data_IF_100773314787
#
_entry.id   IF_100773314787
#
_cell.length_a   1.000
_cell.length_b   1.000
_cell.length_c   1.000
_cell.angle_alpha   90.00
_cell.angle_beta   90.00
_cell.angle_gamma   90.00
#
_symmetry.space_group_name_H-M   'P 1'
#
loop_
_entity.id
_entity.type
_entity.pdbx_description
1 polymer ?
#
# COMPACT_ATOMS: atom_id res chain seq x y z
N UNK A 1 -22.87 -1.04 11.22
CA UNK A 1 -23.43 -0.52 9.89
C UNK A 1 -25.04 -0.96 9.49
N UNK A 2 -25.53 0.11 8.98
CA UNK A 2 -26.76 0.06 8.22
C UNK A 2 -26.56 -0.20 6.29
N UNK A 3 -26.56 -1.43 5.75
CA UNK A 3 -26.41 -1.05 4.68
C UNK A 3 -27.96 -1.48 3.90
N UNK A 4 -27.57 -0.96 2.66
CA UNK A 4 -28.59 -0.68 1.56
C UNK A 4 -28.14 -1.36 0.09
N UNK A 5 -28.85 -2.63 0.19
CA UNK A 5 -29.16 -3.41 -1.44
C UNK A 5 -29.70 -2.97 -2.35
N UNK A 6 -28.99 -3.15 -3.42
CA UNK A 6 -30.05 -2.74 -4.79
C UNK A 6 -29.70 -3.69 -6.35
N UNK A 7 -30.55 -4.55 -6.10
CA UNK A 7 -29.96 -5.88 -7.46
C UNK A 7 -31.53 -5.91 -7.96
N UNK A 8 -31.66 -6.44 -9.14
CA UNK A 8 -32.67 -7.05 -9.36
C UNK A 8 -32.90 -8.68 -9.29
N UNK A 9 -32.06 -9.20 -9.22
CA UNK A 9 -31.68 -10.82 -8.85
C UNK A 9 -32.07 -10.33 -7.44
N UNK A 10 -32.95 -11.51 -7.05
CA UNK A 10 -33.65 -11.92 -5.58
C UNK A 10 -32.72 -12.71 -5.37
N UNK A 11 -31.92 -13.96 -5.88
CA UNK A 11 -30.95 -14.79 -5.25
C UNK A 11 -29.79 -13.77 -4.69
N UNK A 12 -29.43 -13.03 -5.47
CA UNK A 12 -28.00 -11.76 -5.32
C UNK A 12 -28.79 -10.86 -3.78
N UNK A 13 -29.95 -10.33 -3.94
CA UNK A 13 -30.33 -9.54 -2.36
C UNK A 13 -30.40 -10.45 -1.40
N UNK A 14 -30.86 -12.03 -1.55
CA UNK A 14 -30.95 -12.83 -0.15
C UNK A 14 -29.14 -13.16 -0.22
N UNK A 15 -28.71 -13.53 -0.63
CA UNK A 15 -27.01 -13.91 -0.66
C UNK A 15 -26.21 -12.87 -0.08
N UNK A 16 -26.51 -11.24 -0.93
CA UNK A 16 -25.92 -10.43 0.11
C UNK A 16 -26.37 -10.14 1.12
N UNK A 17 -27.66 -10.14 1.82
CA UNK A 17 -28.27 -9.80 3.04
C UNK A 17 -27.96 -10.52 3.64
N UNK A 18 -28.26 -11.89 3.90
CA UNK A 18 -27.73 -12.87 4.70
C UNK A 18 -26.08 -12.98 5.01
N UNK A 19 -25.12 -12.67 4.58
CA UNK A 19 -23.55 -12.42 4.33
C UNK A 19 -23.46 -11.09 5.26
N UNK A 20 -24.04 -9.90 5.39
CA UNK A 20 -23.94 -8.57 5.82
C UNK A 20 -24.73 -8.84 7.27
N UNK A 21 -26.08 -9.96 7.36
CA UNK A 21 -26.72 -9.70 8.16
C UNK A 21 -25.80 -10.67 9.58
N UNK A 22 -25.38 -11.94 9.08
CA UNK A 22 -24.16 -12.94 9.92
C UNK A 22 -23.02 -12.29 10.01
N UNK A 23 -22.24 -10.84 9.64
CA UNK A 23 -21.87 -10.00 10.33
C UNK A 23 -22.03 -8.94 11.22
N UNK A 24 -23.33 -9.12 11.57
CA UNK A 24 -23.66 -8.83 12.58
C UNK A 24 -24.04 -6.89 11.94
N UNK A 25 -24.22 -6.91 10.68
CA UNK A 25 -24.86 -5.45 9.80
C UNK A 25 -26.54 -5.36 10.12
N UNK A 26 -27.12 -4.46 9.86
CA UNK A 26 -28.52 -4.16 9.41
C UNK A 26 -28.61 -3.94 7.73
N UNK A 27 -29.54 -4.38 7.70
CA UNK A 27 -29.46 -4.38 6.05
C UNK A 27 -31.11 -4.57 5.47
N UNK A 28 -31.04 -3.30 4.00
CA UNK A 28 -32.29 -3.06 3.71
C UNK A 28 -32.21 -3.30 2.18
N UNK A 29 -32.93 -3.76 1.43
CA UNK A 29 -32.96 -4.39 0.25
C UNK A 29 -34.04 -3.80 -0.86
N UNK A 30 -33.91 -3.25 -1.90
CA UNK A 30 -34.64 -3.13 -3.03
C UNK A 30 -34.67 -3.83 -4.65
N UNK A 31 -35.39 -4.28 -5.37
CA UNK A 31 -35.31 -4.76 -6.20
C UNK A 31 -34.98 -4.26 -7.69
N UNK A 32 -35.10 -2.54 -7.10
CA UNK A 32 -34.75 -1.63 -8.30
C UNK A 32 -34.33 -0.83 -8.03
N UNK A 33 -33.39 0.51 -8.92
CA UNK A 33 -33.13 1.51 -8.65
C UNK A 33 -34.04 2.37 -8.37
N UNK A 34 -35.21 2.25 -8.94
CA UNK A 34 -36.08 3.61 -8.91
C UNK A 34 -36.69 3.32 -7.25
N UNK A 35 -36.83 2.26 -6.72
CA UNK A 35 -37.39 1.78 -5.16
C UNK A 35 -36.50 1.81 -4.25
N UNK A 36 -35.41 2.04 -4.19
CA UNK A 36 -33.83 2.29 -3.97
C UNK A 36 -33.60 4.14 -3.51
N UNK A 37 -34.15 4.66 -4.65
CA UNK A 37 -33.55 6.45 -4.92
C UNK A 37 -35.11 6.98 -4.11
N UNK A 38 -35.67 6.21 -4.14
CA UNK A 38 -37.11 6.88 -2.94
C UNK A 38 -36.74 6.88 -1.41
N UNK A 39 -35.82 5.48 -1.33
CA UNK A 39 -35.99 5.24 0.42
C UNK A 39 -34.62 5.40 0.84
N UNK A 40 -33.64 5.46 -0.09
CA UNK A 40 -32.10 5.71 0.92
C UNK A 40 -32.15 7.22 1.10
N UNK A 41 -32.58 8.32 0.65
CA UNK A 41 -32.78 9.53 1.64
C UNK A 41 -33.29 9.60 2.68
N UNK A 42 -34.30 8.48 3.11
CA UNK A 42 -35.00 8.13 4.36
C UNK A 42 -34.38 7.29 5.20
N UNK A 43 -33.67 6.57 4.99
CA UNK A 43 -33.16 5.11 5.60
C UNK A 43 -31.59 5.52 5.86
N UNK A 44 -31.27 6.77 5.23
CA UNK A 44 -30.08 7.28 5.21
C UNK A 44 -28.58 5.85 6.11
N UNK A 45 -28.16 4.89 4.97
CA UNK A 45 -27.79 3.65 5.52
C UNK A 45 -25.94 3.81 5.60
N UNK A 46 -25.31 3.49 6.03
CA UNK A 46 -23.84 3.81 6.24
C UNK A 46 -22.72 3.87 4.32
N UNK A 47 -24.18 2.47 3.82
CA UNK A 47 -23.02 2.40 2.66
C UNK A 47 -24.41 1.63 2.20
N UNK A 48 -24.30 1.84 0.53
CA UNK A 48 -25.35 1.16 -0.54
C UNK A 48 -24.34 0.23 -1.50
N UNK A 49 -24.87 -1.04 -1.63
CA UNK A 49 -24.23 -1.94 -2.48
C UNK A 49 -25.27 -2.19 -3.75
N UNK A 50 -24.64 -1.57 -5.08
CA UNK A 50 -25.92 -1.18 -6.11
C UNK A 50 -25.42 -2.04 -7.18
N UNK A 51 -26.21 -2.82 -7.79
CA UNK A 51 -25.83 -3.94 -9.62
C UNK A 51 -25.49 -2.85 -10.41
N UNK A 52 -24.93 -2.69 -11.63
CA UNK A 52 -25.54 -2.13 -12.29
C UNK A 52 -26.32 -1.87 -13.77
N UNK A 53 -26.74 -3.16 -14.22
CA UNK A 53 -27.29 -3.60 -14.95
C UNK A 53 -28.47 -4.33 -14.57
N UNK A 54 -29.48 -3.28 -14.07
CA UNK A 54 -31.24 -3.12 -13.47
C UNK A 54 -31.87 -2.30 -14.82
N UNK A 55 -33.21 -3.12 -14.89
CA UNK A 55 -33.89 -2.54 -15.46
C UNK A 55 -34.38 -1.20 -14.98
N UNK A 56 -34.88 -0.26 -16.30
CA UNK A 56 -35.65 1.16 -15.64
C UNK A 56 -34.89 1.68 -15.96
N UNK A 57 -33.43 1.57 -14.61
CA UNK A 57 -32.47 2.78 -14.22
C UNK A 57 -31.47 2.01 -14.14
N UNK A 58 -30.03 2.12 -14.31
CA UNK A 58 -29.10 1.33 -14.07
C UNK A 58 -28.10 1.89 -13.04
N UNK A 59 -27.40 1.06 -12.85
CA UNK A 59 -26.52 1.61 -11.41
C UNK A 59 -25.60 2.85 -11.65
N UNK A 60 -25.40 3.16 -12.85
CA UNK A 60 -24.93 4.61 -13.02
C UNK A 60 -25.88 5.55 -12.88
N UNK A 61 -26.78 5.47 -13.32
CA UNK A 61 -27.87 6.90 -13.36
C UNK A 61 -28.22 6.88 -11.39
N UNK A 62 -28.59 5.79 -10.61
CA UNK A 62 -28.53 5.78 -9.48
C UNK A 62 -27.35 6.50 -8.73
N UNK A 63 -26.22 5.91 -8.99
CA UNK A 63 -25.36 6.63 -8.44
C UNK A 63 -25.10 8.13 -8.19
N UNK A 64 -25.59 8.76 -9.67
CA UNK A 64 -25.38 10.04 -10.24
C UNK A 64 -26.50 11.11 -9.48
N UNK A 65 -27.37 10.31 -9.12
CA UNK A 65 -28.92 10.79 -8.70
C UNK A 65 -28.77 10.82 -7.01
N UNK A 66 -27.78 9.57 -6.57
CA UNK A 66 -27.88 9.88 -4.75
C UNK A 66 -26.80 10.94 -4.67
N UNK A 67 -25.44 10.90 -5.62
CA UNK A 67 -24.33 11.77 -5.31
C UNK A 67 -24.63 13.88 -5.59
N UNK A 68 -25.94 13.70 -6.35
CA UNK A 68 -27.26 15.29 -6.43
C UNK A 68 -27.90 15.34 -4.98
N UNK A 69 -27.81 14.76 -4.12
CA UNK A 69 -28.29 15.08 -2.91
C UNK A 69 -26.74 15.02 -1.90
N UNK A 70 -27.02 16.33 -1.34
CA UNK A 70 -25.71 16.85 -0.18
C UNK A 70 -26.41 16.52 1.07
N UNK A 71 -27.23 15.72 1.43
CA UNK A 71 -27.55 14.84 2.76
C UNK A 71 -26.84 13.72 2.46
N UNK A 72 -26.57 12.87 1.35
CA UNK A 72 -25.98 11.96 0.97
C UNK A 72 -24.59 11.39 0.74
N UNK A 73 -23.72 12.75 0.86
CA UNK A 73 -22.39 12.73 0.80
C UNK A 73 -21.57 11.89 1.50
N UNK A 74 -21.91 11.70 2.84
CA UNK A 74 -21.39 10.50 3.88
C UNK A 74 -21.56 9.37 3.17
N UNK A 75 -22.91 8.68 2.85
CA UNK A 75 -23.32 7.53 2.17
C UNK A 75 -22.31 7.03 1.12
N UNK A 76 -21.55 5.60 1.89
CA UNK A 76 -20.83 5.10 0.73
C UNK A 76 -21.39 4.55 -0.28
N UNK A 77 -21.07 4.50 -1.54
CA UNK A 77 -21.50 3.85 -2.30
C UNK A 77 -20.72 2.38 -3.17
N UNK A 78 -20.92 1.44 -3.25
CA UNK A 78 -20.42 0.45 -3.57
C UNK A 78 -21.15 -0.29 -5.18
N UNK A 79 -20.14 -0.22 -5.87
CA UNK A 79 -20.54 -1.14 -6.70
C UNK A 79 -20.36 -2.76 -6.92
N UNK A 80 -21.45 -3.64 -7.28
CA UNK A 80 -20.96 -5.03 -7.21
C UNK A 80 -21.97 -5.86 -8.67
N UNK A 81 -20.72 -5.41 -9.44
CA UNK A 81 -21.54 -6.27 -10.85
C UNK A 81 -20.94 -7.08 -11.27
N UNK A 82 -21.24 -8.29 -12.54
CA UNK A 82 -21.02 -9.26 -13.76
C UNK A 82 -19.60 -8.44 -14.19
N UNK A 83 -19.82 -7.16 -14.66
CA UNK A 83 -18.80 -6.84 -15.55
C UNK A 83 -17.54 -6.20 -14.60
N UNK A 84 -16.68 -6.48 -15.18
CA UNK A 84 -15.13 -6.35 -14.64
C UNK A 84 -14.23 -5.55 -15.20
N UNK A 85 -14.81 -4.88 -16.10
CA UNK A 85 -13.89 -3.86 -17.54
C UNK A 85 -13.59 -2.81 -16.62
N UNK A 86 -12.22 -2.39 -17.00
CA UNK A 86 -11.68 -0.98 -16.26
C UNK A 86 -12.50 -0.10 -16.64
N UNK A 87 -13.00 0.08 -17.59
CA UNK A 87 -13.67 1.07 -18.40
C UNK A 87 -15.03 1.49 -17.06
N UNK A 88 -15.74 0.35 -16.70
CA UNK A 88 -17.03 0.39 -16.06
C UNK A 88 -16.51 1.25 -14.51
N UNK A 89 -15.52 0.39 -13.83
CA UNK A 89 -15.03 0.78 -12.74
C UNK A 89 -14.72 2.44 -12.80
N UNK A 90 -14.12 2.70 -13.94
CA UNK A 90 -13.20 4.38 -14.25
C UNK A 90 -14.71 4.76 -13.96
N UNK A 91 -15.91 4.92 -14.80
CA UNK A 91 -16.89 5.82 -14.67
C UNK A 91 -17.83 5.72 -13.60
N UNK A 92 -18.08 4.30 -13.02
CA UNK A 92 -18.41 4.64 -12.03
C UNK A 92 -17.83 4.90 -10.27
N UNK A 93 -16.28 5.44 -10.32
CA UNK A 93 -15.54 5.74 -10.09
C UNK A 93 -16.23 7.48 -10.15
N UNK A 94 -15.92 8.38 -10.98
CA UNK A 94 -16.19 9.12 -11.73
C UNK A 94 -17.40 9.60 -11.35
N UNK A 95 -18.38 8.97 -11.35
CA UNK A 95 -19.90 9.29 -10.94
C UNK A 95 -19.98 9.42 -9.28
N UNK A 96 -19.20 8.97 -8.50
CA UNK A 96 -18.89 9.32 -6.80
C UNK A 96 -18.89 8.30 -6.62
N UNK A 97 -18.90 6.71 -7.16
CA UNK A 97 -18.71 5.43 -6.28
C UNK A 97 -17.40 5.21 -5.08
N UNK A 98 -17.59 5.14 -4.37
CA UNK A 98 -16.72 4.85 -3.13
C UNK A 98 -16.01 3.16 -3.78
N UNK A 99 -16.09 2.69 -4.25
CA UNK A 99 -15.70 1.22 -4.78
C UNK A 99 -16.63 0.37 -5.51
N UNK A 100 -15.65 -0.41 -6.44
CA UNK A 100 -15.96 -1.43 -7.15
C UNK A 100 -15.92 -2.73 -6.94
N UNK A 101 -16.54 -3.77 -7.08
CA UNK A 101 -16.79 -5.08 -6.99
C UNK A 101 -17.14 -6.05 -8.01
N UNK A 102 -16.73 -7.06 -8.53
CA UNK A 102 -16.80 -7.99 -9.87
C UNK A 102 -17.09 -9.00 -9.06
N UNK A 103 -18.43 -9.84 -9.28
CA UNK A 103 -19.04 -11.16 -9.16
C UNK A 103 -18.33 -11.98 -9.97
N UNK A 104 -18.42 -13.46 -9.30
CA UNK A 104 -18.74 -13.75 -8.35
C UNK A 104 -17.10 -13.44 -6.94
N UNK A 105 -17.68 -13.55 -6.15
CA UNK A 105 -16.89 -12.86 -4.89
C UNK A 105 -17.46 -14.10 -4.11
N UNK A 106 -16.23 -14.35 -3.34
CA UNK A 106 -16.06 -15.16 -1.80
C UNK A 106 -16.59 -14.16 -0.83
N UNK A 107 -16.94 -14.93 0.36
CA UNK A 107 -17.35 -14.27 1.35
C UNK A 107 -16.57 -13.24 2.15
N UNK A 108 -15.73 -14.31 2.28
CA UNK A 108 -14.59 -13.23 3.20
C UNK A 108 -14.15 -12.58 2.43
N UNK A 109 -13.65 -12.85 1.18
CA UNK A 109 -12.84 -11.29 -0.25
C UNK A 109 -13.96 -9.98 0.20
N UNK A 110 -15.56 -10.19 -0.11
CA UNK A 110 -16.79 -9.67 -0.01
C UNK A 110 -16.44 -8.53 0.96
N UNK A 111 -16.33 -9.44 2.36
CA UNK A 111 -16.25 -8.40 3.90
C UNK A 111 -15.51 -7.66 4.06
N UNK A 112 -14.16 -8.09 3.53
CA UNK A 112 -13.15 -7.34 3.86
C UNK A 112 -13.27 -6.12 2.77
N UNK A 113 -13.68 -6.16 1.73
CA UNK A 113 -13.36 -5.22 0.89
C UNK A 113 -14.35 -4.06 0.90
N UNK A 114 -15.74 -4.66 0.95
CA UNK A 114 -16.42 -3.54 2.10
C UNK A 114 -15.84 -2.64 3.14
N UNK A 115 -15.61 -3.48 4.10
CA UNK A 115 -15.14 -3.13 5.48
C UNK A 115 -13.88 -1.74 4.75
N UNK A 116 -12.73 -2.34 4.12
CA UNK A 116 -11.91 -1.58 3.66
C UNK A 116 -12.72 -0.01 2.71
N UNK A 117 -13.66 -0.13 2.28
CA UNK A 117 -14.36 0.81 1.45
C UNK A 117 -14.91 1.99 2.50
N UNK A 118 -15.61 1.03 3.21
CA UNK A 118 -16.57 1.99 4.12
C UNK A 118 -15.65 2.78 5.46
N UNK A 119 -14.62 1.92 5.83
CA UNK A 119 -13.78 2.58 6.77
C UNK A 119 -12.99 3.22 6.47
N UNK A 120 -12.73 3.67 5.24
CA UNK A 120 -11.80 4.46 4.49
C UNK A 120 -10.13 4.24 5.28
N UNK A 121 -9.73 2.82 5.19
CA UNK A 121 -8.62 1.72 5.92
C UNK A 121 -7.78 2.07 4.95
N UNK A 122 -6.80 1.80 5.37
CA UNK A 122 -5.32 1.21 4.23
C UNK A 122 -5.23 -0.01 5.45
N UNK A 123 -4.90 -1.49 4.37
CA UNK A 123 -4.41 -2.93 5.22
C UNK A 123 -2.88 -2.35 4.37
N UNK A 124 -1.85 -2.33 5.00
CA UNK A 124 -0.56 -2.24 5.52
C UNK A 124 -0.13 -3.90 5.79
N UNK A 125 0.74 -4.12 4.69
CA UNK A 125 1.50 -5.82 5.31
C UNK A 125 2.50 -5.57 5.03
N UNK A 126 3.90 -6.58 5.91
CA UNK A 126 4.99 -6.29 5.68
C UNK A 126 5.61 -8.09 5.05
N UNK A 127 6.09 -7.71 4.01
CA UNK A 127 6.43 -9.44 3.61
C UNK A 127 8.01 -9.20 3.69
N UNK A 128 8.55 -8.43 3.77
CA UNK A 128 10.12 -8.54 4.28
C UNK A 128 10.48 -7.20 4.74
N UNK A 129 11.38 -6.88 5.76
CA UNK A 129 11.62 -6.03 6.50
C UNK A 129 13.16 -5.22 6.84
N UNK A 130 14.01 -6.76 6.60
CA UNK A 130 15.72 -6.43 6.97
C UNK A 130 16.02 -5.98 5.47
N UNK A 131 17.38 -4.83 5.62
CA UNK A 131 17.98 -4.35 4.15
C UNK A 131 19.33 -5.15 3.67
N UNK A 132 19.51 -4.93 2.26
CA UNK A 132 21.00 -5.05 2.07
C UNK A 132 21.05 -6.66 1.68
N UNK A 133 20.86 -7.82 2.36
CA UNK A 133 20.43 -9.53 2.27
C UNK A 133 19.67 -9.83 3.20
N UNK A 134 19.11 -11.59 2.21
CA UNK A 134 18.21 -11.42 3.62
C UNK A 134 18.67 -12.90 3.94
N UNK A 135 18.29 -12.83 5.98
CA UNK A 135 18.92 -13.03 7.20
C UNK A 135 18.41 -14.48 7.31
N UNK A 136 17.89 -15.63 6.79
CA UNK A 136 17.79 -16.58 7.03
C UNK A 136 18.46 -17.04 8.80
N UNK A 137 17.49 -17.79 9.71
CA UNK A 137 17.76 -18.68 10.86
C UNK A 137 17.03 -18.17 12.18
N UNK A 138 17.53 -19.13 12.95
CA UNK A 138 16.71 -18.94 14.19
C UNK A 138 16.94 -17.64 15.17
N UNK A 139 17.88 -16.66 14.97
CA UNK A 139 18.11 -15.42 15.34
C UNK A 139 17.28 -14.06 15.00
N UNK A 140 16.05 -14.60 13.42
CA UNK A 140 15.86 -13.70 13.27
C UNK A 140 14.35 -13.96 12.92
N UNK A 141 13.56 -14.77 13.63
CA UNK A 141 12.18 -15.67 13.44
C UNK A 141 11.57 -14.79 14.01
N UNK A 142 12.21 -13.41 15.19
CA UNK A 142 10.46 -12.87 15.70
C UNK A 142 10.21 -11.65 14.61
N UNK A 143 11.33 -10.94 14.09
CA UNK A 143 10.68 -9.94 12.48
C UNK A 143 10.75 -10.28 11.42
N UNK A 144 11.46 -11.55 11.26
CA UNK A 144 11.66 -12.31 9.47
C UNK A 144 13.00 -11.52 9.07
N UNK A 145 13.76 -12.89 8.10
CA UNK A 145 15.20 -12.18 7.58
C UNK A 145 14.84 -11.53 6.19
N UNK A 146 13.62 -11.51 5.72
CA UNK A 146 13.32 -11.33 4.07
C UNK A 146 13.77 -9.44 4.31
N UNK A 147 14.51 -9.42 2.68
CA UNK A 147 14.54 -7.86 2.43
C UNK A 147 13.14 -7.04 1.58
N UNK A 148 13.35 -5.96 1.67
CA UNK A 148 12.50 -4.75 1.59
C UNK A 148 11.13 -5.26 0.92
N UNK A 149 9.91 -5.54 1.33
CA UNK A 149 8.54 -5.61 0.22
C UNK A 149 7.13 -5.08 1.76
N UNK A 150 6.32 -4.18 1.23
CA UNK A 150 5.10 -3.71 1.66
C UNK A 150 4.33 -3.88 0.76
N UNK A 151 3.33 -4.18 1.06
CA UNK A 151 1.81 -3.90 0.46
C UNK A 151 0.85 -3.41 0.60
N UNK A 152 0.04 -2.32 0.24
CA UNK A 152 -0.90 -1.70 0.54
C UNK A 152 -1.83 -1.82 -0.11
N UNK A 153 -3.03 -2.10 0.86
CA UNK A 153 -4.72 -2.55 -0.03
C UNK A 153 -5.13 -1.46 0.53
N UNK A 154 -6.21 -0.69 -0.55
CA UNK A 154 -7.05 0.13 -0.60
C UNK A 154 -8.51 0.12 -1.05
N UNK A 155 -9.12 -1.19 -0.07
CA UNK A 155 -10.54 -1.07 -1.01
C UNK A 155 -10.12 -2.10 -2.19
N UNK A 156 -10.82 -1.61 -2.90
CA UNK A 156 -10.46 -2.14 -4.13
C UNK A 156 -9.93 -1.30 -5.13
N UNK A 157 -9.20 -0.92 -4.98
CA UNK A 157 -7.74 0.01 -5.85
C UNK A 157 -6.76 -1.28 -6.12
N UNK A 158 -6.00 -1.20 -7.42
CA UNK A 158 -4.78 -1.97 -7.60
C UNK A 158 -4.71 -2.13 -6.24
N UNK A 159 -3.13 -3.12 -5.93
CA UNK A 159 -2.56 -3.63 -5.03
C UNK A 159 -1.47 -2.43 -5.49
N UNK A 160 -0.86 -1.53 -4.17
CA UNK A 160 0.35 -1.06 -4.19
C UNK A 160 1.47 -1.74 -3.23
N UNK A 161 2.43 -1.68 -3.71
CA UNK A 161 3.54 -2.55 -3.03
C UNK A 161 4.88 -2.03 -3.29
N UNK A 162 5.54 -1.40 -2.42
CA UNK A 162 7.11 -1.23 -2.17
C UNK A 162 8.09 -2.24 -2.07
N UNK A 163 8.81 -1.68 -3.04
CA UNK A 163 9.85 -2.76 -3.14
C UNK A 163 9.31 -4.27 -3.21
N UNK A 164 10.30 -4.80 -3.86
CA UNK A 164 10.72 -6.06 -4.40
C UNK A 164 11.47 -7.07 -4.43
N UNK A 165 12.16 -6.86 -2.62
CA UNK A 165 12.92 -7.79 -2.18
C UNK A 165 12.89 -8.92 -1.92
N UNK A 166 13.37 -10.03 -1.63
CA UNK A 166 12.75 -11.40 -1.12
C UNK A 166 11.40 -11.60 -0.45
N UNK A 167 10.70 -10.49 0.44
CA UNK A 167 9.80 -10.55 0.88
C UNK A 167 8.41 -10.90 -0.80
N UNK A 168 8.76 -10.19 -1.90
CA UNK A 168 7.96 -10.28 -2.77
C UNK A 168 7.65 -12.11 -3.01
N UNK A 169 8.65 -12.84 -2.98
CA UNK A 169 7.92 -14.34 -2.84
C UNK A 169 6.58 -14.53 -1.76
N UNK A 170 6.25 -14.08 -0.29
CA UNK A 170 5.62 -13.97 0.72
C UNK A 170 4.48 -13.90 -0.10
N UNK A 171 4.33 -12.17 -0.56
CA UNK A 171 3.25 -11.80 -1.22
C UNK A 171 2.97 -12.26 -2.22
N UNK A 172 3.98 -12.83 -3.31
CA UNK A 172 3.49 -13.54 -4.07
C UNK A 172 2.93 -15.38 -4.21
N UNK A 173 3.24 -15.55 -2.92
CA UNK A 173 2.60 -16.65 -2.21
C UNK A 173 1.16 -16.38 -1.86
N UNK A 174 1.27 -15.60 -0.83
CA UNK A 174 -0.55 -15.05 -0.51
C UNK A 174 -0.95 -14.56 -1.39
N UNK A 175 -1.56 -14.14 -2.52
CA UNK A 175 -1.79 -14.05 -3.70
C UNK A 175 -2.25 -14.92 -3.97
N UNK A 176 -0.95 -15.95 -4.52
CA UNK A 176 -1.30 -17.09 -5.13
C UNK A 176 -2.62 -18.14 -4.48
N UNK A 177 -2.29 -18.20 -3.01
CA UNK A 177 -3.38 -19.12 -2.31
C UNK A 177 -4.45 -18.82 -2.21
N UNK A 178 -5.01 -17.11 -2.00
CA UNK A 178 -6.16 -16.69 -2.24
C UNK A 178 -7.08 -16.74 -3.41
N UNK A 179 -6.71 -17.49 -4.58
CA UNK A 179 -7.02 -17.88 -5.42
C UNK A 179 -7.45 -16.61 -6.96
N UNK A 180 -6.89 -15.25 -6.27
CA UNK A 180 -6.88 -14.34 -7.47
C UNK A 180 -6.72 -14.32 -8.73
N UNK A 181 -7.66 -14.85 -9.79
CA UNK A 181 -7.57 -15.06 -11.27
C UNK A 181 -7.05 -13.41 -12.01
N UNK A 182 -7.43 -12.42 -11.86
CA UNK A 182 -6.43 -11.57 -11.93
C UNK A 182 -6.57 -10.26 -11.38
N UNK A 183 -4.92 -10.43 -11.06
CA UNK A 183 -4.63 -9.00 -10.02
C UNK A 183 -4.23 -8.00 -11.10
N UNK A 184 -4.62 -6.79 -10.08
CA UNK A 184 -4.39 -5.53 -10.54
C UNK A 184 -3.44 -4.63 -9.25
N UNK A 185 -1.98 -4.70 -10.17
CA UNK A 185 -0.96 -4.02 -9.08
C UNK A 185 -0.21 -2.94 -9.28
N UNK A 186 0.08 -1.94 -8.37
CA UNK A 186 1.29 -0.82 -8.94
C UNK A 186 2.32 -0.98 -8.45
N UNK A 187 3.56 -1.46 -8.55
CA UNK A 187 5.31 -1.55 -7.86
C UNK A 187 5.74 -0.14 -7.66
N UNK A 188 6.18 0.62 -6.83
CA UNK A 188 7.10 1.27 -6.78
C UNK A 188 8.38 0.95 -6.15
N UNK A 189 9.17 0.80 -6.69
CA UNK A 189 10.93 0.28 -6.34
C UNK A 189 11.92 1.77 -6.04
N UNK A 190 12.36 1.94 -4.42
CA UNK A 190 12.48 2.98 -4.31
C UNK A 190 14.19 3.68 -5.09
N UNK A 191 14.44 2.36 -4.87
CA UNK A 191 16.22 2.14 -5.81
C UNK A 191 16.53 0.91 -6.60
N UNK A 192 17.35 0.60 -7.27
CA UNK A 192 17.75 -0.86 -7.93
C UNK A 192 19.10 -1.33 -7.27
N UNK A 193 18.75 -1.22 -6.17
CA UNK A 193 20.10 -2.28 -5.30
C UNK A 193 19.53 -3.35 -5.35
N UNK A 194 19.96 -4.54 -4.82
CA UNK A 194 19.91 -6.14 -5.46
C UNK A 194 18.67 -6.39 -4.45
N UNK A 195 19.02 -5.74 -2.69
CA UNK A 195 17.70 -6.58 -1.77
C UNK A 195 15.99 -5.66 -2.37
N UNK A 196 16.32 -4.75 -2.83
CA UNK A 196 14.73 -3.92 -3.35
C UNK A 196 14.15 -4.78 -4.61
N UNK A 197 15.04 -5.40 -5.48
CA UNK A 197 14.60 -5.88 -6.54
C UNK A 197 14.92 -7.50 -7.07
N UNK A 198 15.99 -8.26 -6.36
CA UNK A 198 16.42 -9.53 -6.86
C UNK A 198 15.11 -10.63 -6.44
N UNK A 199 14.54 -10.44 -6.21
CA UNK A 199 13.15 -11.43 -6.53
C UNK A 199 11.83 -11.23 -7.35
N UNK A 200 11.64 -10.08 -8.37
CA UNK A 200 11.04 -9.86 -9.00
C UNK A 200 10.67 -11.02 -9.72
N UNK A 201 11.03 -11.68 -10.52
CA UNK A 201 11.27 -12.84 -11.18
C UNK A 201 10.55 -13.85 -10.58
N UNK A 202 10.46 -14.45 -9.27
CA UNK A 202 9.75 -14.97 -7.93
C UNK A 202 8.33 -14.82 -7.92
N UNK A 203 7.65 -13.46 -8.17
CA UNK A 203 6.79 -12.97 -8.39
C UNK A 203 5.81 -13.53 -9.21
N UNK A 204 4.85 -14.63 -9.30
CA UNK A 204 4.41 -15.58 -9.93
C UNK A 204 3.33 -14.92 -10.50
N UNK A 205 2.24 -13.86 -10.41
CA UNK A 205 1.78 -13.13 -10.45
C UNK A 205 2.00 -12.31 -12.09
N UNK A 206 3.07 -12.02 -12.52
CA UNK A 206 3.76 -11.67 -13.66
C UNK A 206 3.67 -12.74 -15.34
N UNK A 207 3.33 -14.02 -14.43
CA UNK A 207 3.62 -14.99 -15.52
C UNK A 207 2.08 -14.91 -15.58
N UNK A 208 0.77 -14.66 -15.02
CA UNK A 208 -0.35 -14.89 -15.28
C UNK A 208 -1.26 -14.04 -16.55
N UNK A 209 -1.98 -14.77 -17.30
CA UNK A 209 -2.50 -14.15 -18.29
C UNK A 209 -3.32 -13.06 -17.68
N UNK A 210 -4.00 -11.86 -18.29
CA UNK A 210 -4.92 -10.76 -18.25
C UNK A 210 -4.09 -10.20 -16.66
N UNK A 211 -3.47 -10.48 -15.57
CA UNK A 211 -3.16 -9.60 -14.84
C UNK A 211 -2.71 -7.82 -15.88
N UNK A 212 -2.56 -7.13 -14.73
CA UNK A 212 -1.86 -6.05 -15.22
C UNK A 212 -0.92 -5.79 -13.90
N UNK A 213 0.10 -4.92 -14.43
CA UNK A 213 0.99 -4.76 -13.14
C UNK A 213 1.91 -3.69 -13.85
N UNK A 214 1.82 -2.61 -13.44
CA UNK A 214 2.74 -0.81 -13.53
C UNK A 214 3.76 -1.24 -12.73
N UNK A 215 4.92 -0.89 -12.99
CA UNK A 215 6.39 -1.07 -12.49
C UNK A 215 6.70 1.21 -13.07
N UNK A 216 6.89 1.40 -11.30
CA UNK A 216 7.33 2.52 -11.17
C UNK A 216 8.84 2.47 -10.75
N UNK A 217 9.60 3.55 -10.60
CA UNK A 217 11.27 3.46 -9.81
C UNK A 217 11.85 4.58 -10.52
N UNK A 218 13.23 4.88 -10.06
CA UNK A 218 13.78 5.96 -10.30
C UNK A 218 14.67 5.56 -11.67
N UNK A 219 15.05 6.35 -12.39
CA UNK A 219 16.16 6.04 -13.39
C UNK A 219 17.77 5.91 -12.69
N UNK A 220 18.73 4.96 -12.96
CA UNK A 220 20.15 5.02 -12.48
C UNK A 220 21.29 5.75 -13.75
N UNK A 221 21.16 6.89 -13.65
CA UNK A 221 21.85 6.99 -15.05
C UNK A 221 21.22 6.83 -16.13
N UNK A 222 22.14 6.04 -17.15
CA UNK A 222 20.94 5.40 -18.24
C UNK A 222 20.41 4.50 -18.11
N UNK A 223 20.26 3.87 -17.16
CA UNK A 223 19.38 2.84 -16.78
C UNK A 223 18.20 2.88 -16.11
N UNK A 224 17.53 2.59 -17.15
CA UNK A 224 16.07 2.77 -17.19
C UNK A 224 15.40 1.85 -15.70
N UNK A 225 14.25 1.61 -15.24
CA UNK A 225 13.19 0.66 -14.50
C UNK A 225 13.49 -0.64 -14.98
N UNK A 226 12.44 -0.40 -16.14
CA UNK A 226 12.63 -1.47 -17.64
C UNK A 226 13.74 -2.31 -17.32
N UNK A 227 14.97 -1.61 -17.64
CA UNK A 227 16.25 -2.41 -18.20
C UNK A 227 16.93 -3.07 -16.56
N UNK A 228 16.70 -1.95 -15.91
CA UNK A 228 17.38 -3.11 -14.43
C UNK A 228 16.35 -3.97 -13.69
N UNK A 229 15.10 -4.29 -14.13
CA UNK A 229 14.03 -5.32 -13.86
C UNK A 229 14.50 -6.64 -15.27
N UNK A 230 14.94 -6.01 -16.54
CA UNK A 230 14.95 -7.30 -17.34
C UNK A 230 16.51 -7.75 -16.49
N UNK A 231 17.19 -6.84 -16.37
CA UNK A 231 18.48 -7.34 -16.30
C UNK A 231 18.60 -8.54 -14.62
N UNK A 232 18.12 -8.06 -14.45
CA UNK A 232 17.50 -9.82 -13.08
C UNK A 232 17.15 -10.66 -14.03
N UNK A 233 16.38 -10.99 -15.05
CA UNK A 233 15.95 -12.14 -15.90
C UNK A 233 16.79 -12.36 -17.04
N UNK A 234 18.10 -11.64 -16.75
CA UNK A 234 19.43 -12.49 -18.48
C UNK A 234 19.61 -13.22 -18.15
N UNK A 235 19.40 -14.06 -19.40
CA UNK A 235 19.86 -15.72 -19.34
C UNK A 235 21.03 -16.18 -18.81
N UNK A 236 22.16 -15.44 -18.81
CA UNK A 236 22.97 -16.03 -17.81
C UNK A 236 22.82 -16.26 -16.26
N UNK A 237 22.00 -15.16 -15.66
CA UNK A 237 21.41 -15.64 -14.13
C UNK A 237 20.17 -16.09 -13.99
N UNK A 238 19.18 -15.86 -15.18
CA UNK A 238 18.09 -16.56 -14.86
C UNK A 238 17.44 -17.10 -16.18
N UNK A 239 16.76 -18.18 -15.79
CA UNK A 239 16.56 -19.27 -16.83
C UNK A 239 15.38 -18.77 -17.58
N UNK A 240 14.65 -17.58 -17.41
CA UNK A 240 13.51 -17.23 -17.72
C UNK A 240 13.58 -15.61 -18.49
N UNK A 241 12.93 -15.24 -19.17
CA UNK A 241 13.26 -13.76 -19.49
C UNK A 241 12.10 -12.82 -19.18
N UNK A 242 12.19 -11.70 -19.64
CA UNK A 242 10.48 -10.98 -19.28
C UNK A 242 9.77 -10.96 -20.56
N UNK A 243 10.24 -12.02 -21.47
CA UNK A 243 9.09 -12.35 -22.77
C UNK A 243 8.26 -13.72 -22.19
N UNK A 244 8.33 -14.18 -21.51
CA UNK A 244 7.85 -15.68 -20.87
C UNK A 244 6.37 -14.98 -19.97
N UNK A 245 6.71 -13.47 -19.65
CA UNK A 245 5.37 -12.78 -19.17
C UNK A 245 4.16 -12.65 -19.85
N UNK A 246 3.48 -13.31 -19.10
CA UNK A 246 1.70 -13.44 -18.92
C UNK A 246 1.05 -12.27 -19.20
N UNK A 247 1.80 -11.79 -18.08
CA UNK A 247 0.94 -10.22 -17.65
C UNK A 247 1.10 -9.08 -18.32
N UNK A 248 0.48 -7.90 -18.19
CA UNK A 248 0.50 -6.55 -19.14
C UNK A 248 1.53 -6.15 -18.23
N UNK A 249 2.36 -5.75 -18.20
CA UNK A 249 3.94 -4.82 -17.83
C UNK A 249 4.13 -3.34 -18.30
N UNK A 250 3.86 -2.60 -17.70
CA UNK A 250 4.02 -1.50 -18.19
C UNK A 250 5.27 -0.43 -16.69
N UNK A 251 6.66 -0.35 -17.46
CA UNK A 251 7.75 0.61 -16.19
C UNK A 251 7.53 1.94 -16.73
N UNK A 252 7.42 2.77 -15.65
CA UNK A 252 7.47 3.94 -15.64
C UNK A 252 9.21 4.87 -14.91
N UNK A 253 10.15 5.05 -15.79
CA UNK A 253 10.74 5.97 -14.64
C UNK A 253 10.36 7.36 -14.40
N UNK A 254 10.42 7.34 -12.82
CA UNK A 254 9.99 8.25 -12.10
C UNK A 254 11.36 9.39 -11.48
N UNK A 255 10.86 10.47 -11.47
CA UNK A 255 12.35 11.63 -10.90
C UNK A 255 10.91 12.04 -9.71
N UNK A 256 11.12 13.58 -8.72
CA UNK A 256 10.50 13.89 -7.95
C UNK A 256 9.70 14.54 -8.92
N UNK A 257 8.27 14.12 -8.62
CA UNK A 257 6.61 14.55 -9.21
C UNK A 257 5.70 14.07 -8.13
N UNK A 258 4.56 14.46 -8.51
CA UNK A 258 3.02 14.00 -8.08
C UNK A 258 2.27 13.10 -9.21
N UNK A 259 2.35 11.96 -8.93
CA UNK A 259 1.29 10.87 -9.81
C UNK A 259 -0.04 10.61 -9.21
N UNK A 260 -1.01 10.94 -9.88
CA UNK A 260 -2.71 10.71 -9.55
C UNK A 260 -3.11 9.60 -10.22
N UNK A 261 -3.83 8.63 -9.18
CA UNK A 261 -5.00 7.29 -9.81
C UNK A 261 -5.89 7.65 -9.21
N UNK A 262 -6.90 8.01 -9.68
CA UNK A 262 -8.41 8.57 -9.51
C UNK A 262 -7.76 9.10 -7.65
N UNK A 263 -8.67 8.44 -6.96
CA UNK A 263 -8.40 9.06 -5.32
C UNK A 263 -6.60 8.49 -5.18
N UNK A 264 -6.09 8.05 -5.11
CA UNK A 264 -4.95 7.20 -4.92
C UNK A 264 -3.88 8.60 -5.68
N UNK A 265 -3.06 9.40 -4.59
CA UNK A 265 -1.93 9.97 -5.12
C UNK A 265 -0.37 9.29 -4.53
N UNK A 266 0.36 9.11 -5.01
CA UNK A 266 2.01 9.23 -4.58
C UNK A 266 2.44 10.46 -4.91
N UNK A 267 3.34 11.51 -4.13
CA UNK A 267 4.15 12.26 -3.89
C UNK A 267 5.30 11.70 -4.24
N UNK A 268 6.70 12.06 -4.85
CA UNK A 268 7.72 11.25 -4.88
C UNK A 268 9.13 12.44 -4.18
N UNK A 269 9.96 12.26 -3.71
CA UNK A 269 11.16 12.88 -3.07
C UNK A 269 12.67 11.93 -3.38
N UNK A 270 13.56 12.48 -3.85
CA UNK A 270 14.74 12.14 -4.04
C UNK A 270 15.32 12.24 -2.23
N UNK A 271 15.83 10.74 -2.09
CA UNK A 271 16.57 10.37 -0.70
C UNK A 271 17.60 10.47 -0.50
N UNK A 272 18.62 10.98 0.67
CA UNK A 272 20.04 10.75 0.91
C UNK A 272 20.65 9.56 0.87
N UNK A 273 21.18 8.89 -0.59
CA UNK A 273 21.25 7.44 -0.48
C UNK A 273 22.51 7.09 -1.60
N UNK A 274 23.55 6.78 -1.54
CA UNK A 274 23.81 6.47 -3.05
C UNK A 274 23.49 5.70 -4.10
N UNK A 275 23.65 6.48 -5.61
CA UNK A 275 22.79 6.53 -6.62
C UNK A 275 21.54 7.46 -6.39
N UNK A 276 20.09 7.41 -6.98
CA UNK A 276 19.22 7.79 -7.02
C UNK A 276 18.33 7.05 -6.55
N UNK A 277 17.65 7.21 -5.63
CA UNK A 277 16.69 7.03 -4.30
C UNK A 277 15.44 7.86 -4.22
N UNK A 278 14.47 7.27 -4.43
CA UNK A 278 13.20 7.41 -4.44
C UNK A 278 12.27 7.57 -3.07
N UNK A 279 11.83 8.52 -2.20
CA UNK A 279 10.97 7.85 -1.12
C UNK A 279 9.22 8.46 -1.85
N UNK A 280 8.56 8.09 -1.21
CA UNK A 280 7.08 7.93 -1.45
C UNK A 280 5.83 8.52 -0.24
N UNK A 281 5.32 9.32 -0.52
CA UNK A 281 3.76 9.55 -0.20
C UNK A 281 2.93 9.00 -0.91
N UNK A 282 2.43 8.01 -0.36
CA UNK A 282 0.84 7.59 -0.51
C UNK A 282 -0.23 8.43 0.11
N UNK A 283 -1.19 9.08 -0.59
CA UNK A 283 -2.27 9.64 0.36
C UNK A 283 -3.57 9.19 -0.58
N UNK A 284 -4.36 8.75 0.51
CA UNK A 284 -5.58 8.41 -0.40
C UNK A 284 -6.71 7.97 0.83
N UNK A 285 -8.06 8.43 0.28
CA UNK A 285 -8.95 8.63 1.38
C UNK A 285 -8.82 9.24 2.97
N UNK A 286 -8.29 10.04 2.66
CA UNK A 286 -7.47 11.07 3.82
C UNK A 286 -6.76 10.59 4.72
N UNK A 287 -6.25 9.45 4.16
CA UNK A 287 -4.59 8.84 5.34
C UNK A 287 -3.77 9.28 4.54
N UNK A 288 -2.78 8.23 4.82
CA UNK A 288 -1.39 8.82 4.45
C UNK A 288 -0.28 7.60 4.78
N UNK A 289 0.94 7.55 4.22
CA UNK A 289 1.58 6.50 4.53
C UNK A 289 2.99 6.96 3.68
N UNK A 290 4.14 7.36 4.23
CA UNK A 290 5.59 7.65 4.10
C UNK A 290 6.36 6.45 4.00
N UNK A 291 6.88 6.12 3.07
CA UNK A 291 7.62 5.19 2.55
C UNK A 291 8.98 5.52 2.48
N UNK A 292 10.08 6.23 3.28
CA UNK A 292 11.25 6.63 2.92
C UNK A 292 12.47 5.38 3.74
N UNK A 293 12.45 4.48 2.85
CA UNK A 293 13.91 3.41 3.13
C UNK A 293 14.97 4.04 3.06
N UNK A 294 15.70 3.26 2.85
CA UNK A 294 17.66 3.72 2.53
C UNK A 294 17.38 5.04 2.04
N UNK A 295 17.87 6.07 3.25
CA UNK A 295 17.83 7.34 3.43
C UNK A 295 18.99 8.01 4.91
N UNK A 296 20.00 8.56 4.45
CA UNK A 296 21.15 8.83 5.95
C UNK A 296 20.31 10.11 6.14
N UNK A 297 20.16 10.02 7.48
CA UNK A 297 20.01 11.60 8.28
C UNK A 297 21.32 11.74 8.57
N UNK A 298 22.33 12.75 8.41
CA UNK A 298 23.16 13.10 9.08
C UNK A 298 23.34 14.15 10.64
N UNK A 299 24.13 13.45 11.59
CA UNK A 299 23.80 14.47 12.65
C UNK A 299 24.12 15.99 12.92
N UNK A 300 23.50 16.40 13.47
CA UNK A 300 23.27 17.65 13.71
C UNK A 300 24.78 17.92 14.10
N UNK A 301 25.96 18.95 13.12
CA UNK A 301 27.16 19.03 13.39
C UNK A 301 28.71 18.30 12.40
N UNK A 302 27.54 17.29 11.76
CA UNK A 302 28.04 16.71 10.58
C UNK A 302 28.30 17.67 9.33
N UNK A 303 30.06 17.58 9.01
CA UNK A 303 30.08 18.29 7.81
C UNK A 303 29.22 18.06 6.42
N UNK A 304 28.26 17.00 6.85
CA UNK A 304 27.45 16.89 5.80
C UNK A 304 25.94 16.98 5.75
N UNK A 305 25.94 17.04 6.94
CA UNK A 305 25.21 17.36 7.39
C UNK A 305 24.21 18.67 6.62
N UNK A 306 22.88 18.43 5.80
CA UNK A 306 22.15 19.31 5.47
C UNK A 306 20.67 19.92 5.77
N UNK A 307 20.59 21.05 6.49
CA UNK A 307 19.47 21.28 7.33
C UNK A 307 18.45 21.33 6.12
N UNK A 308 18.70 21.72 4.73
CA UNK A 308 17.47 22.40 3.87
C UNK A 308 16.91 20.69 3.66
N UNK A 309 17.79 19.88 3.76
CA UNK A 309 17.53 18.28 3.19
C UNK A 309 16.70 17.97 4.16
N UNK A 310 16.96 18.04 5.38
CA UNK A 310 16.35 17.54 6.44
C UNK A 310 15.13 18.40 6.46
N UNK A 311 14.78 19.53 6.52
CA UNK A 311 13.66 20.22 6.20
C UNK A 311 12.64 19.83 4.97
N UNK A 312 12.59 19.78 4.29
CA UNK A 312 12.29 19.20 3.23
C UNK A 312 11.58 17.88 3.09
N UNK A 313 12.33 16.52 3.87
CA UNK A 313 11.97 15.74 4.56
C UNK A 313 11.19 15.20 5.53
N UNK A 314 11.21 16.44 6.26
CA UNK A 314 10.23 16.68 7.10
C UNK A 314 8.89 17.33 6.83
N UNK A 315 9.18 18.50 5.81
CA UNK A 315 7.51 18.67 5.41
C UNK A 315 6.79 18.18 4.58
N UNK A 316 8.00 16.47 4.31
CA UNK A 316 7.43 15.46 2.94
C UNK A 316 7.14 14.53 3.73
N UNK A 317 7.35 14.22 5.04
CA UNK A 317 6.79 13.36 5.85
C UNK A 317 5.71 13.47 7.17
N UNK A 318 5.45 14.73 7.07
CA UNK A 318 4.90 15.66 7.94
C UNK A 318 3.19 15.38 8.23
N UNK A 319 3.05 15.34 9.50
CA UNK A 319 1.76 14.34 9.87
C UNK A 319 0.72 13.14 8.69
N UNK A 320 1.88 12.48 8.90
CA UNK A 320 1.35 11.14 7.74
C UNK A 320 0.96 10.28 8.79
N UNK A 321 0.07 9.60 8.33
CA UNK A 321 -0.45 8.41 9.50
C UNK A 321 0.18 7.56 10.02
N UNK A 322 1.29 7.03 8.79
CA UNK A 322 2.37 5.90 9.24
C UNK A 322 3.83 6.24 8.03
N UNK A 323 4.61 6.47 8.86
CA UNK A 323 5.97 6.71 8.52
C UNK A 323 7.01 5.27 8.62
N UNK A 324 7.22 5.08 7.23
CA UNK A 324 7.82 3.21 7.51
C UNK A 324 9.61 3.59 6.73
N UNK A 325 10.43 3.61 7.77
CA UNK A 325 11.57 4.27 7.13
C UNK A 325 12.83 3.74 7.58
N UNK A 326 13.82 3.71 7.02
CA UNK A 326 15.34 3.14 7.32
C UNK A 326 15.56 3.63 8.71
N UNK A 327 16.35 2.41 9.63
CA UNK A 327 16.29 2.48 10.86
C UNK A 327 17.60 1.28 11.04
N UNK A 328 18.90 1.57 9.85
CA UNK A 328 19.55 0.31 9.92
C UNK A 328 20.55 0.56 10.57
N UNK A 329 20.78 1.85 11.78
CA UNK A 329 21.97 1.72 12.52
C UNK A 329 21.57 2.21 13.87
N UNK A 330 22.03 1.78 14.92
CA UNK A 330 21.99 2.17 16.36
C UNK A 330 23.11 3.50 16.14
N UNK A 331 22.66 4.08 17.17
CA UNK A 331 23.34 5.84 17.44
C UNK A 331 25.44 5.27 17.53
N UNK A 332 25.22 4.48 18.26
CA UNK A 332 26.70 3.95 18.50
C UNK A 332 27.42 2.96 17.26
N UNK A 333 26.85 2.75 16.45
CA UNK A 333 26.66 1.83 14.95
C UNK A 333 27.40 3.14 14.28
N UNK A 334 26.59 3.88 13.81
CA UNK A 334 26.48 4.90 12.93
C UNK A 334 28.14 5.82 12.60
N UNK A 335 28.83 6.23 13.65
CA UNK A 335 29.97 6.84 13.27
C UNK A 335 31.27 5.62 12.39
N UNK A 336 30.71 4.66 12.60
CA UNK A 336 31.95 3.66 11.72
C UNK A 336 30.94 3.65 10.20
N UNK A 337 29.90 3.66 10.32
CA UNK A 337 28.99 3.36 9.23
C UNK A 337 28.78 4.93 8.33
N UNK A 338 28.72 5.83 8.55
CA UNK A 338 28.50 7.06 7.93
C UNK A 338 28.93 6.80 6.29
N UNK A 339 27.81 7.49 5.81
CA UNK A 339 28.08 7.55 3.96
C UNK A 339 27.69 6.21 3.65
N UNK A 340 27.69 5.62 3.96
CA UNK A 340 26.53 4.19 3.81
C UNK A 340 25.45 4.17 3.19
N UNK A 341 24.63 5.60 3.85
CA UNK A 341 23.38 5.79 2.81
C UNK A 341 21.91 5.77 3.66
N UNK A 342 22.32 5.67 5.22
CA UNK A 342 21.29 4.83 6.60
C UNK A 342 21.52 5.70 7.66
N UNK A 343 20.66 5.97 8.12
CA UNK A 343 20.24 6.40 9.78
C UNK A 343 20.72 5.58 10.14
N UNK A 344 20.80 6.61 11.99
CA UNK A 344 20.82 5.93 13.40
C UNK A 344 19.63 6.17 13.49
N UNK A 345 19.01 5.54 14.61
CA UNK A 345 17.51 5.57 15.20
C UNK A 345 17.40 6.68 15.90
N UNK A 346 18.11 7.69 16.49
CA UNK A 346 17.90 8.79 17.13
C UNK A 346 17.60 9.98 16.07
N UNK A 347 18.43 10.05 15.09
CA UNK A 347 18.25 10.80 13.86
C UNK A 347 16.52 10.74 13.24
N UNK A 348 16.08 9.28 13.37
CA UNK A 348 14.99 9.29 12.62
C UNK A 348 13.96 9.44 13.81
N UNK A 349 13.70 9.60 15.03
CA UNK A 349 13.09 9.67 16.35
C UNK A 349 12.86 10.96 16.19
N UNK A 350 14.06 12.33 15.89
CA UNK A 350 13.79 13.38 16.16
C UNK A 350 13.30 13.89 14.58
N UNK A 351 13.18 13.54 13.86
CA UNK A 351 12.46 13.40 12.42
C UNK A 351 11.31 13.16 12.41
N UNK A 352 10.77 12.46 13.02
CA UNK A 352 9.36 11.71 13.14
C UNK A 352 8.74 12.33 14.36
N UNK A 353 9.38 13.25 15.57
CA UNK A 353 9.10 13.69 16.37
C UNK A 353 8.66 15.49 16.07
N UNK A 354 9.00 15.75 14.64
CA UNK A 354 9.26 17.21 14.29
C UNK A 354 8.84 17.22 13.41
N UNK A 355 8.37 16.45 12.74
CA UNK A 355 7.03 16.09 11.75
C UNK A 355 5.59 15.53 12.10
N UNK A 356 6.11 15.45 13.30
CA UNK A 356 4.66 15.21 13.90
C UNK A 356 3.29 13.74 13.73
N UNK A 357 4.77 12.99 13.29
CA UNK A 357 4.10 11.46 12.58
C UNK A 357 2.83 10.96 13.43
N UNK A 358 1.66 10.45 13.06
CA UNK A 358 0.96 9.56 13.96
C UNK A 358 2.00 8.06 14.49
N UNK A 359 2.57 7.38 13.42
CA UNK A 359 2.90 6.12 14.05
C UNK A 359 4.77 5.92 13.12
N UNK A 360 5.67 5.86 13.76
CA UNK A 360 7.01 5.56 13.05
C UNK A 360 7.26 3.76 13.30
N UNK A 361 7.10 3.50 11.72
CA UNK A 361 7.54 1.93 12.07
C UNK A 361 9.33 1.62 11.63
N UNK A 362 9.64 1.25 12.14
CA UNK A 362 11.44 1.19 12.24
C UNK A 362 11.75 -0.30 11.17
N UNK A 363 12.38 0.18 9.85
CA UNK A 363 12.04 -0.66 8.74
C UNK A 363 13.83 -0.71 8.50
N UNK A 364 13.97 -2.03 7.55
CA UNK A 364 15.16 -1.80 6.56
C UNK A 364 16.46 -2.18 7.97
N UNK A 365 15.82 -2.87 8.50
CA UNK A 365 17.39 -3.43 9.49
C UNK A 365 18.38 -4.09 8.65
N UNK A 366 19.45 -4.11 9.39
CA UNK A 366 20.87 -4.45 9.26
C UNK A 366 20.95 -6.37 9.03
N UNK A 367 21.37 -6.60 8.25
CA UNK A 367 21.75 -7.76 8.12
C UNK A 367 22.34 -8.89 8.88
N UNK A 368 23.53 -7.81 10.07
CA UNK A 368 23.99 -8.39 11.02
C UNK A 368 23.64 -8.00 12.81
N UNK A 369 22.14 -7.61 12.24
CA UNK A 369 21.13 -7.17 13.39
C UNK A 369 20.06 -8.21 13.21
N UNK A 370 20.69 -9.10 15.18
CA UNK A 370 19.37 -10.11 15.27
C UNK A 370 17.99 -9.55 16.01
N UNK A 371 17.11 -10.48 16.12
CA UNK A 371 15.80 -9.93 16.89
C UNK A 371 16.38 -9.38 17.96
N UNK A 372 16.80 -9.03 19.04
CA UNK A 372 17.57 -8.41 20.17
C UNK A 372 18.28 -7.47 19.87
N UNK A 373 18.96 -7.27 18.82
CA UNK A 373 19.07 -5.87 18.25
C UNK A 373 18.04 -4.52 17.77
N UNK A 374 17.08 -5.31 16.93
CA UNK A 374 15.62 -4.72 16.90
C UNK A 374 14.91 -4.34 17.76
N UNK A 375 14.94 -5.43 18.67
CA UNK A 375 14.48 -4.82 19.90
C UNK A 375 15.22 -4.04 21.07
N UNK A 376 16.32 -3.44 20.92
CA UNK A 376 17.18 -2.81 21.42
C UNK A 376 17.27 -1.42 20.64
N UNK A 377 16.84 -1.30 19.26
CA UNK A 377 16.43 -0.15 18.47
C UNK A 377 15.22 0.10 18.96
N UNK A 378 14.08 -0.30 18.82
CA UNK A 378 12.89 -0.33 19.28
C UNK A 378 12.96 0.40 20.63
N UNK A 379 13.49 0.20 21.65
CA UNK A 379 13.88 0.60 22.93
C UNK A 379 13.99 2.31 23.13
N UNK A 380 15.60 2.05 22.31
CA UNK A 380 16.54 3.54 21.95
C UNK A 380 15.59 4.88 21.16
N UNK A 381 14.90 3.90 20.58
CA UNK A 381 13.79 5.29 19.84
C UNK A 381 12.47 5.54 20.36
N UNK A 382 11.81 4.93 21.38
CA UNK A 382 10.95 4.99 22.19
C UNK A 382 11.44 5.73 23.05
N UNK A 383 12.85 5.52 23.74
CA UNK A 383 13.39 6.76 24.73
C UNK A 383 13.47 7.88 24.22
N UNK A 384 14.04 7.66 22.91
CA UNK A 384 14.59 9.42 22.10
C UNK A 384 13.02 9.99 21.93
N UNK A 385 11.67 9.36 21.65
CA UNK A 385 10.88 10.21 21.53
C UNK A 385 10.45 10.68 22.66
N UNK A 386 10.34 10.08 24.05
CA UNK A 386 9.78 10.43 25.24
C UNK A 386 10.71 11.85 25.62
N UNK A 387 12.28 11.86 25.60
CA UNK A 387 12.63 12.78 25.62
C UNK A 387 12.45 13.92 24.86
N UNK A 388 12.07 13.69 23.34
CA UNK A 388 11.73 14.68 22.93
C UNK A 388 9.93 15.29 23.63
N UNK A 389 9.68 14.80 24.12
CA UNK A 389 8.08 15.15 24.38
C UNK A 389 6.90 14.52 23.34
N UNK A 390 7.32 13.30 22.58
CA UNK A 390 6.49 13.45 21.47
C UNK A 390 5.35 12.28 21.83
N UNK A 391 4.52 12.47 21.06
CA UNK A 391 3.40 11.37 21.11
C UNK A 391 3.38 10.41 20.00
N UNK A 392 4.50 10.32 19.17
CA UNK A 392 4.62 9.35 18.14
C UNK A 392 4.72 8.00 18.67
N UNK A 393 3.93 7.32 18.12
CA UNK A 393 3.31 6.14 18.17
C UNK A 393 4.91 4.86 17.53
N UNK A 394 6.04 4.25 18.16
CA UNK A 394 6.98 3.70 17.39
C UNK A 394 6.75 2.28 17.65
N UNK A 395 6.39 1.37 16.47
CA UNK A 395 6.43 0.06 16.35
C UNK A 395 7.67 -0.52 15.77
N UNK A 396 8.17 -1.49 15.38
CA UNK A 396 8.92 -2.53 14.79
C UNK A 396 8.37 -3.42 14.11
N UNK A 397 7.66 -3.34 12.88
CA UNK A 397 6.67 -4.67 12.29
C UNK A 397 7.43 -5.97 12.01
N UNK A 398 6.60 -6.94 11.89
CA UNK A 398 7.52 -8.63 11.64
C UNK A 398 6.54 -8.43 10.45
N UNK A 399 7.77 -9.84 9.65
CA UNK A 399 7.10 -10.09 8.77
C UNK A 399 5.88 -10.73 8.47
N UNK A 400 4.64 -10.81 7.36
CA UNK A 400 3.51 -11.32 7.76
C UNK A 400 2.20 -10.25 8.62
N UNK A 401 3.07 -9.75 9.38
CA UNK A 401 2.00 -8.40 10.21
C UNK A 401 1.26 -7.29 9.41
N UNK A 402 -0.12 -7.51 9.67
CA UNK A 402 -1.15 -6.16 8.76
C UNK A 402 -1.23 -5.22 9.97
N UNK A 403 -1.35 -3.96 9.50
CA UNK A 403 -1.85 -3.09 10.04
C UNK A 403 -2.70 -2.04 9.42
N UNK A 404 -3.71 -1.93 10.11
CA UNK A 404 -4.86 -0.97 9.49
C UNK A 404 -4.38 0.81 9.68
N UNK A 405 -4.41 1.39 9.19
CA UNK A 405 -4.56 2.94 9.68
C UNK A 405 -5.68 3.90 8.88
#
# INVERSE_FOLDING_TARGET
MNFYIVDDDPEVLTILTRLLEEAGHRVEAAPSALTALKQIPLSRPDCVITDLMMPEMDGFELIRKLRERHELADVKIVVLSAKGYDFDRRRAKQLGADGYLTKPIQRDTLLEAIAGIVSNQMLVTYWGVHGTLPTPGEAYVRYGGNTPCVSVEIGDEPLTIFDCGSGIKRLSDAIMERGAQRLSARIFISHTHWDHINTIPFFAPLYIRGNQIDVFGPHQGDLTIASAISAQMESVYFPVTVREFGARLVCRDLREERLEFGPLRIDTMLLSHPGTCLGYRLSARGRSICYITDNELYPPGSSRHNTRYVEQLTAFVKETDLLITDTTYRDSEYPSKADWGHSAVSQVADLAARAKVKRLHLFHHDPDQTDDAIDTKLRETREALQRLGSDVNCDAPAEGRSLSI
#
